data_IF_577091649871
#
_entry.id   IF_577091649871
#
_cell.length_a   1.000
_cell.length_b   1.000
_cell.length_c   1.000
_cell.angle_alpha   90.00
_cell.angle_beta   90.00
_cell.angle_gamma   90.00
#
_symmetry.space_group_name_H-M   'P 1'
#
loop_
_entity.id
_entity.type
_entity.pdbx_description
1 polymer ?
#
# COMPACT_ATOMS: atom_id res chain seq x y z
N UNK A 1 4.43 -8.23 -18.80
CA UNK A 1 5.20 -7.86 -17.73
C UNK A 1 4.70 -6.67 -17.11
N UNK A 2 3.60 -6.03 -15.91
CA UNK A 2 3.29 -4.78 -15.59
C UNK A 2 4.13 -3.68 -15.86
N UNK A 3 3.80 -2.91 -16.24
CA UNK A 3 4.56 -1.05 -16.61
C UNK A 3 5.19 -0.53 -15.57
N UNK A 4 6.56 -0.68 -15.50
CA UNK A 4 7.07 0.14 -13.92
C UNK A 4 6.87 1.47 -14.39
N UNK A 5 6.40 2.38 -13.66
CA UNK A 5 6.29 3.96 -14.00
C UNK A 5 7.54 4.45 -13.36
N UNK A 6 7.41 5.37 -13.90
CA UNK A 6 8.48 6.33 -13.11
C UNK A 6 7.68 7.33 -11.78
N UNK A 7 8.20 7.72 -10.65
CA UNK A 7 7.77 8.76 -9.90
C UNK A 7 7.66 9.83 -10.17
N UNK A 8 8.39 10.50 -11.02
CA UNK A 8 8.42 12.09 -11.97
C UNK A 8 6.62 12.01 -12.58
N UNK A 9 5.80 10.98 -12.62
CA UNK A 9 4.56 11.05 -13.42
C UNK A 9 3.81 11.65 -12.05
N UNK A 10 4.07 11.13 -11.04
CA UNK A 10 3.25 11.65 -9.72
C UNK A 10 3.76 12.64 -9.57
N UNK A 11 4.08 14.21 -10.04
CA UNK A 11 4.53 15.27 -9.65
C UNK A 11 3.81 16.45 -9.80
N UNK A 12 2.38 15.97 -9.78
CA UNK A 12 1.18 16.91 -9.46
C UNK A 12 0.99 17.39 -7.97
N UNK A 13 0.93 18.08 -6.69
CA UNK A 13 -0.05 17.73 -6.04
C UNK A 13 -0.86 17.93 -5.74
N UNK A 14 -1.95 16.52 -5.69
CA UNK A 14 -3.30 16.39 -5.76
C UNK A 14 -4.10 17.23 -4.76
N UNK A 15 -5.23 17.93 -5.56
CA UNK A 15 -6.06 18.77 -4.54
C UNK A 15 -6.84 17.65 -3.64
N UNK A 16 -7.25 18.19 -2.74
CA UNK A 16 -7.79 17.26 -1.57
C UNK A 16 -6.80 16.31 -0.88
N UNK A 17 -7.98 15.44 0.58
CA UNK A 17 -7.43 14.54 0.93
C UNK A 17 -6.93 13.59 -0.02
N UNK A 18 -6.00 12.56 1.44
CA UNK A 18 -6.03 10.97 0.84
C UNK A 18 -6.79 10.39 1.99
N UNK A 19 -7.52 9.12 1.67
CA UNK A 19 -7.80 8.39 2.60
C UNK A 19 -7.17 6.60 2.33
N UNK A 20 -6.42 6.54 3.37
CA UNK A 20 -5.68 5.31 2.98
C UNK A 20 -6.81 3.94 3.86
N UNK A 21 -7.01 3.03 3.40
CA UNK A 21 -7.90 2.02 3.80
C UNK A 21 -6.84 0.94 4.27
N UNK A 22 -7.14 0.81 5.96
CA UNK A 22 -6.34 -0.88 6.28
C UNK A 22 -7.47 -2.06 6.25
N UNK A 23 -7.11 -2.95 7.30
CA UNK A 23 -7.77 -4.55 6.63
C UNK A 23 -8.12 -4.37 8.36
N UNK A 24 -8.66 -3.49 9.44
CA UNK A 24 -9.20 -3.48 10.73
C UNK A 24 -10.83 -3.65 10.33
N UNK A 25 -11.25 -4.72 11.15
CA UNK A 25 -13.09 -4.44 11.38
C UNK A 25 -13.76 -2.57 11.59
N UNK A 26 -12.88 -1.94 11.92
CA UNK A 26 -13.79 -0.40 12.05
C UNK A 26 -14.11 -0.36 10.77
N UNK A 27 -13.33 -0.75 9.49
CA UNK A 27 -13.65 -0.70 7.78
C UNK A 27 -15.26 -0.40 8.16
N UNK A 28 -16.15 -1.50 8.68
CA UNK A 28 -17.47 -1.86 8.08
C UNK A 28 -18.60 -0.53 8.84
N UNK A 29 -17.99 -0.04 9.85
CA UNK A 29 -18.83 1.06 10.83
C UNK A 29 -18.23 2.77 9.79
N UNK A 30 -17.75 2.53 8.97
CA UNK A 30 -17.34 3.78 8.06
C UNK A 30 -17.78 4.02 6.76
N UNK A 31 -18.62 5.02 6.92
CA UNK A 31 -19.30 5.58 5.61
C UNK A 31 -18.45 5.66 4.10
N UNK A 32 -18.23 4.47 3.85
CA UNK A 32 -17.13 4.52 2.51
C UNK A 32 -17.19 4.68 1.48
N UNK A 33 -18.75 4.66 1.12
CA UNK A 33 -19.74 5.39 -0.03
C UNK A 33 -19.37 6.85 -0.35
N UNK A 34 -19.07 7.45 1.05
CA UNK A 34 -19.19 8.84 0.91
C UNK A 34 -17.92 9.55 0.48
N UNK A 35 -16.62 8.17 0.00
CA UNK A 35 -15.37 8.49 -0.19
C UNK A 35 -14.96 8.53 -1.96
N UNK A 36 -16.35 8.71 -2.42
CA UNK A 36 -16.68 8.76 -4.07
C UNK A 36 -16.25 9.90 -4.16
N UNK A 37 -15.12 10.19 -5.47
CA UNK A 37 -14.22 11.09 -5.82
C UNK A 37 -13.29 12.15 -4.71
N UNK A 38 -13.29 10.99 -4.09
CA UNK A 38 -11.96 11.36 -3.24
C UNK A 38 -10.73 10.43 -3.76
N UNK A 39 -8.98 10.65 -3.03
CA UNK A 39 -7.98 9.59 -3.26
C UNK A 39 -8.21 9.10 -2.45
N UNK A 40 -8.44 7.62 -2.72
CA UNK A 40 -8.71 6.53 -1.85
C UNK A 40 -7.35 5.87 -2.42
N UNK A 41 -6.77 4.98 -1.18
CA UNK A 41 -5.43 3.60 -1.69
C UNK A 41 -6.12 2.89 -0.69
N UNK A 42 -5.79 1.68 -0.73
CA UNK A 42 -5.79 0.74 -0.53
C UNK A 42 -4.77 -0.08 -0.16
N UNK A 43 -4.47 -0.92 0.92
CA UNK A 43 -3.30 -1.87 1.41
C UNK A 43 -3.45 -3.04 1.66
N UNK A 44 -2.57 -3.77 1.08
CA UNK A 44 -3.09 -5.71 1.73
C UNK A 44 -4.32 -5.75 0.83
N UNK A 45 -5.03 -6.77 1.67
CA UNK A 45 -6.01 -7.28 1.28
C UNK A 45 -7.57 -6.65 1.21
N UNK A 46 -7.64 -5.03 1.68
CA UNK A 46 -8.70 -4.00 2.02
C UNK A 46 -9.27 -3.57 0.46
N UNK A 47 -8.33 -4.01 -0.19
CA UNK A 47 -9.04 -4.73 -1.85
C UNK A 47 -10.82 -4.95 -1.85
N UNK A 48 -10.80 -6.21 -1.03
CA UNK A 48 -12.00 -6.99 -0.65
C UNK A 48 -13.05 -5.56 -0.18
N UNK A 49 -12.84 -4.31 0.09
CA UNK A 49 -14.04 -3.52 0.16
C UNK A 49 -14.46 -3.16 -1.10
N UNK A 50 -13.87 -2.84 -2.08
CA UNK A 50 -14.19 -3.16 -3.58
C UNK A 50 -15.16 -4.24 -3.99
N UNK A 51 -15.05 -5.28 -3.72
CA UNK A 51 -15.58 -6.44 -4.11
C UNK A 51 -16.76 -6.43 -3.10
N UNK A 52 -17.13 -5.96 -1.74
CA UNK A 52 -18.26 -6.15 -0.96
C UNK A 52 -19.17 -4.88 -1.47
N UNK A 53 -18.41 -4.01 -1.90
CA UNK A 53 -19.35 -3.27 -3.01
C UNK A 53 -19.55 -1.82 -1.66
N UNK A 54 -18.61 -2.12 -0.50
CA UNK A 54 -18.66 -0.56 0.71
C UNK A 54 -18.07 0.31 -0.19
N UNK A 55 -16.70 0.15 -1.24
CA UNK A 55 -16.20 1.39 -1.84
C UNK A 55 -16.70 0.90 -3.42
N UNK A 56 -16.77 2.28 -4.37
CA UNK A 56 -17.09 2.45 -5.76
C UNK A 56 -15.71 2.12 -6.06
N UNK A 57 -14.76 2.93 -5.92
CA UNK A 57 -13.18 3.02 -6.65
C UNK A 57 -12.08 3.43 -5.23
N UNK A 58 -10.85 2.82 -5.96
CA UNK A 58 -9.84 3.27 -5.45
C UNK A 58 -8.63 3.57 -6.63
N UNK A 59 -8.04 4.56 -5.99
CA UNK A 59 -6.75 5.14 -7.02
C UNK A 59 -5.38 4.06 -7.07
N UNK A 60 -4.95 3.49 -5.64
CA UNK A 60 -4.31 2.48 -5.97
C UNK A 60 -4.12 2.00 -4.63
N UNK A 61 -3.35 0.67 -4.68
CA UNK A 61 -2.98 -0.20 -4.01
C UNK A 61 -1.71 -0.72 -3.56
N UNK A 62 -1.61 -0.53 -2.35
CA UNK A 62 0.00 -0.95 -1.60
C UNK A 62 0.27 -2.59 -0.93
N UNK A 63 1.08 -3.12 -1.54
CA UNK A 63 2.10 -4.28 -1.11
C UNK A 63 3.51 -4.05 -0.74
N UNK A 64 3.99 -4.22 0.23
CA UNK A 64 5.19 -3.83 0.94
C UNK A 64 5.89 -5.33 1.25
N UNK A 65 4.85 -6.69 2.01
CA UNK A 65 5.50 -7.51 2.16
C UNK A 65 5.53 -8.37 1.19
N UNK A 66 6.07 -9.75 0.37
CA UNK A 66 6.19 -10.78 -0.42
C UNK A 66 5.18 -12.46 0.03
N UNK A 67 5.74 -12.38 0.76
CA UNK A 67 4.10 -13.17 1.33
C UNK A 67 2.65 -12.83 1.65
N UNK A 68 2.30 -11.83 1.95
CA UNK A 68 1.10 -10.85 1.64
C UNK A 68 0.80 -11.07 0.38
N UNK A 69 1.72 -10.49 -0.51
CA UNK A 69 1.42 -10.35 -2.21
C UNK A 69 1.20 -11.80 -2.98
N UNK A 70 2.48 -13.09 -2.64
CA UNK A 70 1.71 -14.44 -3.11
C UNK A 70 0.41 -15.05 -2.67
N UNK A 71 0.22 -14.56 -1.76
CA UNK A 71 -1.35 -15.48 -1.16
C UNK A 71 -2.26 -14.70 -1.79
N UNK A 72 -2.23 -13.41 -2.04
CA UNK A 72 -3.67 -12.74 -2.79
C UNK A 72 -3.14 -12.67 -4.23
N UNK A 73 -2.41 -12.77 -4.99
CA UNK A 73 -2.25 -12.31 -6.17
C UNK A 73 -3.02 -12.93 -7.00
N UNK A 74 -3.24 -14.18 -6.70
CA UNK A 74 -4.32 -14.92 -7.88
C UNK A 74 -6.19 -14.64 -7.58
N UNK A 75 -6.22 -14.24 -6.38
CA UNK A 75 -7.57 -13.21 -6.22
C UNK A 75 -7.46 -12.43 -6.53
N UNK A 76 -6.72 -11.45 -6.49
CA UNK A 76 -6.61 -10.34 -7.02
C UNK A 76 -6.93 -9.54 -8.82
N UNK A 77 -6.49 -10.84 -8.89
CA UNK A 77 -6.08 -11.18 -11.02
C UNK A 77 -7.14 -11.78 -10.95
N UNK A 78 -7.98 -12.60 -10.30
CA UNK A 78 -9.45 -12.67 -10.39
C UNK A 78 -10.44 -11.69 -10.25
N UNK A 79 -10.23 -10.70 -9.52
CA UNK A 79 -11.45 -9.53 -9.42
C UNK A 79 -11.19 -8.70 -10.39
N UNK A 80 -9.97 -8.37 -11.11
CA UNK A 80 -9.80 -7.48 -12.14
C UNK A 80 -9.25 -6.32 -11.56
N UNK A 81 -8.37 -5.92 -10.67
CA UNK A 81 -7.59 -4.87 -10.17
C UNK A 81 -6.88 -4.19 -11.35
N UNK A 82 -6.69 -4.78 -12.59
CA UNK A 82 -5.95 -4.53 -13.42
C UNK A 82 -5.92 -2.62 -13.56
N UNK A 83 -6.70 -1.76 -13.19
CA UNK A 83 -7.25 -0.98 -13.84
C UNK A 83 -6.56 0.08 -12.58
N UNK A 84 -6.50 -0.45 -11.03
CA UNK A 84 -5.79 0.31 -10.21
C UNK A 84 -4.42 0.35 -10.24
N UNK A 85 -3.76 1.54 -9.76
CA UNK A 85 -2.28 1.86 -9.86
C UNK A 85 -1.73 0.90 -8.89
N UNK A 86 -0.25 0.22 -8.92
CA UNK A 86 -0.21 -0.51 -7.63
C UNK A 86 0.81 0.21 -7.25
N UNK A 87 1.42 0.03 -5.54
CA UNK A 87 2.43 0.33 -4.91
C UNK A 87 3.16 -0.86 -4.27
N UNK A 88 4.25 -1.53 -4.75
CA UNK A 88 4.99 -2.29 -4.36
C UNK A 88 6.09 -1.83 -4.10
N UNK A 89 6.54 -2.57 -2.69
CA UNK A 89 8.31 -2.72 -2.06
C UNK A 89 8.93 -3.44 -3.27
N UNK A 90 10.39 -2.58 -3.72
CA UNK A 90 11.52 -3.45 -3.91
C UNK A 90 11.28 -4.76 -3.71
N UNK A 91 11.36 -5.27 -2.51
CA UNK A 91 10.62 -6.71 -2.27
C UNK A 91 10.47 -7.53 -2.77
N UNK A 92 9.41 -7.18 -3.01
CA UNK A 92 8.43 -7.95 -3.92
C UNK A 92 8.58 -8.15 -5.44
N UNK A 93 9.34 -7.06 -5.92
CA UNK A 93 9.83 -7.13 -7.17
C UNK A 93 10.92 -7.63 -7.47
N UNK A 94 12.28 -7.76 -6.81
CA UNK A 94 13.07 -8.25 -6.90
C UNK A 94 13.04 -9.76 -6.07
N UNK A 95 11.92 -10.00 -5.67
CA UNK A 95 12.51 -11.03 -4.33
C UNK A 95 13.53 -11.28 -3.49
N UNK A 96 13.13 -11.93 -2.44
CA UNK A 96 14.07 -12.07 -1.37
C UNK A 96 15.29 -12.74 -1.60
N UNK A 97 15.24 -13.80 -2.33
CA UNK A 97 16.21 -14.45 -3.39
C UNK A 97 16.31 -14.34 -4.88
N UNK A 98 17.10 -13.25 -5.25
CA UNK A 98 17.25 -12.56 -6.27
C UNK A 98 17.62 -13.79 -7.52
N UNK A 99 16.61 -14.77 -7.67
CA UNK A 99 16.36 -15.74 -8.70
C UNK A 99 14.88 -15.37 -8.79
N UNK A 100 14.60 -14.65 -10.16
CA UNK A 100 13.09 -14.63 -10.86
C UNK A 100 11.73 -14.41 -10.32
N UNK A 101 11.94 -13.29 -9.47
CA UNK A 101 10.68 -12.76 -9.38
C UNK A 101 9.76 -12.38 -10.28
N UNK A 102 9.40 -12.96 -11.14
CA UNK A 102 8.54 -11.84 -11.94
C UNK A 102 7.30 -11.40 -11.46
N UNK A 103 6.70 -10.59 -10.95
CA UNK A 103 5.64 -9.61 -11.06
C UNK A 103 4.30 -10.36 -11.64
N UNK A 104 3.82 -11.02 -11.27
CA UNK A 104 2.73 -12.07 -11.92
C UNK A 104 1.46 -10.85 -11.92
N UNK A 105 1.22 -9.98 -13.54
CA UNK A 105 0.46 -8.45 -13.27
C UNK A 105 0.40 -8.79 -15.45
N UNK A 106 -1.05 -8.09 -15.19
CA UNK A 106 -1.51 -8.23 -16.38
C UNK A 106 -0.29 -6.85 -16.95
N UNK A 107 -0.26 -6.84 -18.02
CA UNK A 107 0.24 -5.94 -19.01
C UNK A 107 0.09 -4.67 -18.88
N UNK A 108 -1.19 -4.57 -18.65
CA UNK A 108 -2.14 -3.30 -18.87
C UNK A 108 -1.37 -2.79 -17.11
N UNK A 109 -1.26 -3.23 -16.28
CA UNK A 109 -0.93 -2.48 -14.80
C UNK A 109 0.18 -1.81 -14.76
N UNK A 110 -0.30 -0.23 -14.01
CA UNK A 110 0.44 0.59 -14.08
C UNK A 110 1.30 -0.07 -12.36
N UNK A 111 2.90 -0.17 -12.12
CA UNK A 111 3.17 -0.20 -10.90
C UNK A 111 4.66 0.46 -11.24
N UNK A 112 4.34 1.45 -9.46
CA UNK A 112 5.27 1.69 -8.82
C UNK A 112 6.15 1.03 -7.74
N UNK A 113 7.37 1.13 -8.26
CA UNK A 113 8.40 0.33 -7.31
C UNK A 113 9.09 1.58 -6.43
N UNK A 114 8.79 1.05 -5.14
CA UNK A 114 9.58 2.04 -4.05
C UNK A 114 10.60 1.32 -3.21
N UNK A 115 11.69 1.89 -3.42
CA UNK A 115 12.88 0.91 -2.21
C UNK A 115 12.22 0.81 -0.47
N UNK A 116 12.12 -0.76 0.02
CA UNK A 116 11.81 -0.49 0.87
C UNK A 116 12.92 -0.56 1.77
N UNK A 117 13.68 0.12 2.83
CA UNK A 117 15.22 -0.28 3.54
C UNK A 117 14.82 -1.28 4.78
N UNK A 118 15.66 -1.89 4.51
CA UNK A 118 16.21 -3.00 5.38
C UNK A 118 16.86 -2.41 6.76
N UNK A 119 16.61 -2.60 7.64
CA UNK A 119 17.26 -1.93 9.16
C UNK A 119 18.49 -2.30 8.44
N UNK A 120 19.60 -1.90 8.39
CA UNK A 120 20.84 -2.17 8.31
C UNK A 120 20.97 -2.65 9.39
N UNK A 121 22.14 -3.50 9.73
CA UNK A 121 22.58 -4.49 10.99
C UNK A 121 24.13 -3.32 11.22
N UNK A 122 24.13 -2.10 11.03
CA UNK A 122 24.78 -1.23 11.28
C UNK A 122 24.76 -1.47 12.97
N UNK A 123 25.87 -1.41 14.05
CA UNK A 123 25.64 -1.85 15.30
C UNK A 123 25.15 -0.80 16.08
N UNK A 124 24.25 -0.10 15.47
CA UNK A 124 23.57 1.10 16.37
C UNK A 124 22.15 0.39 16.87
N UNK A 125 22.09 0.12 18.26
CA UNK A 125 20.79 -0.19 18.66
C UNK A 125 20.02 1.18 18.87
N UNK A 126 20.12 2.13 18.60
CA UNK A 126 19.69 3.33 18.93
C UNK A 126 18.33 3.53 17.47
N UNK A 127 18.64 2.72 16.57
CA UNK A 127 17.76 2.84 15.00
C UNK A 127 16.47 2.40 14.86
N UNK A 128 16.23 1.72 15.91
CA UNK A 128 15.58 0.65 16.47
C UNK A 128 13.61 1.41 16.40
N UNK A 129 13.73 3.10 16.26
CA UNK A 129 12.52 3.77 17.04
C UNK A 129 12.58 4.90 15.90
N UNK A 130 13.57 5.07 15.19
CA UNK A 130 13.57 6.47 14.21
C UNK A 130 12.61 6.03 13.03
N UNK A 131 11.11 6.44 13.05
CA UNK A 131 10.39 6.86 11.98
C UNK A 131 11.19 7.96 11.12
N UNK A 132 11.75 7.18 10.19
CA UNK A 132 12.82 7.88 9.12
C UNK A 132 11.72 8.02 7.86
N UNK A 133 11.32 9.59 7.45
CA UNK A 133 10.68 10.56 6.60
C UNK A 133 11.49 10.45 5.73
N UNK A 134 11.43 9.94 4.55
CA UNK A 134 12.62 10.71 3.61
C UNK A 134 12.17 11.39 2.50
N UNK A 135 13.16 12.06 2.17
CA UNK A 135 12.84 13.65 1.63
C UNK A 135 12.09 12.85 0.00
N UNK A 136 12.43 12.12 -0.43
CA UNK A 136 12.35 11.39 -1.90
C UNK A 136 12.34 9.76 -1.63
N UNK A 137 11.13 9.55 -2.81
CA UNK A 137 10.94 7.87 -2.31
C UNK A 137 12.24 6.92 -2.90
N UNK A 138 13.26 8.00 -3.82
CA UNK A 138 14.10 6.98 -3.95
C UNK A 138 14.94 6.71 -2.28
N UNK A 139 15.21 7.72 -1.68
CA UNK A 139 15.69 7.15 -0.59
C UNK A 139 15.40 6.43 0.33
N UNK A 140 14.44 5.45 0.03
CA UNK A 140 13.23 4.50 1.03
C UNK A 140 12.70 4.78 1.65
N UNK A 141 11.76 4.21 1.50
CA UNK A 141 10.97 4.25 2.87
C UNK A 141 11.44 2.73 3.72
N UNK A 142 11.55 3.45 5.58
CA UNK A 142 12.16 2.60 6.96
C UNK A 142 11.38 1.48 7.05
N UNK A 143 11.44 1.07 8.11
CA UNK A 143 10.78 -0.20 8.06
C UNK A 143 9.50 0.37 9.36
N UNK A 144 8.16 0.93 8.98
CA UNK A 144 7.47 1.80 9.57
C UNK A 144 6.77 0.79 10.65
N UNK A 145 6.64 -0.93 9.90
CA UNK A 145 6.16 -2.08 10.80
C UNK A 145 4.43 -2.16 10.18
N UNK A 146 3.70 -1.36 9.18
CA UNK A 146 2.43 -1.39 8.59
C UNK A 146 2.95 -0.67 7.14
N UNK A 147 1.74 -1.83 6.48
CA UNK A 147 1.80 -1.67 5.16
C UNK A 147 0.96 0.08 4.59
N UNK A 148 -0.24 0.70 5.77
CA UNK A 148 -0.85 1.56 6.09
C UNK A 148 -0.19 2.74 5.96
N UNK A 149 1.04 2.49 6.75
CA UNK A 149 1.92 3.86 6.97
C UNK A 149 2.95 3.79 6.12
N UNK A 150 2.98 2.57 5.57
CA UNK A 150 4.25 3.14 4.41
C UNK A 150 3.70 3.90 3.17
N UNK A 151 2.14 3.44 3.10
CA UNK A 151 1.55 3.88 1.98
C UNK A 151 0.88 5.78 2.48
N UNK A 152 1.20 6.18 3.91
CA UNK A 152 1.07 7.18 4.32
C UNK A 152 2.06 8.12 3.81
N UNK A 153 3.56 7.87 3.88
CA UNK A 153 4.78 7.77 3.48
C UNK A 153 4.69 8.40 1.96
N UNK A 154 4.56 7.42 1.33
CA UNK A 154 4.13 7.75 -0.09
C UNK A 154 3.04 8.92 -0.50
N UNK A 155 1.94 8.69 0.13
CA UNK A 155 0.84 9.93 -0.14
C UNK A 155 1.61 11.09 0.28
N UNK A 156 1.96 11.35 1.52
CA UNK A 156 3.12 12.31 1.70
C UNK A 156 4.07 12.95 0.67
N UNK A 157 5.06 12.06 -0.11
CA UNK A 157 6.02 12.55 -0.80
C UNK A 157 4.72 12.65 -2.36
N UNK A 158 3.93 12.00 -2.79
CA UNK A 158 3.12 12.23 -3.15
C UNK A 158 2.42 13.87 -3.83
N UNK A 159 2.39 14.50 -2.49
CA UNK A 159 2.53 15.82 -1.84
C UNK A 159 1.25 16.40 -1.33
N UNK A 160 0.41 15.22 -0.67
CA UNK A 160 -0.86 15.52 0.19
C UNK A 160 -0.49 15.65 0.97
N UNK A 161 -1.24 16.72 1.95
CA UNK A 161 -0.98 16.96 3.36
C UNK A 161 -2.02 16.75 4.70
N UNK A 162 -3.30 16.25 3.68
CA UNK A 162 -4.38 15.88 4.40
C UNK A 162 -4.10 14.44 4.15
N UNK A 163 -3.71 13.42 5.32
CA UNK A 163 -3.54 12.05 4.86
C UNK A 163 -4.84 11.13 5.92
N UNK A 164 -5.75 10.61 5.89
CA UNK A 164 -6.82 9.81 6.67
C UNK A 164 -6.30 8.29 6.68
N UNK A 165 -6.24 7.60 7.83
CA UNK A 165 -6.52 6.38 7.96
C UNK A 165 -7.16 5.89 8.08
N UNK A 166 -8.14 4.78 7.99
CA UNK A 166 -9.45 3.91 8.23
C UNK A 166 -9.19 2.57 8.53
N UNK A 167 -9.42 1.82 9.12
CA UNK A 167 -9.35 0.22 9.64
C UNK A 167 -7.97 0.15 9.99
N UNK A 168 -7.27 0.77 10.55
CA UNK A 168 -6.04 1.24 11.27
C UNK A 168 -6.29 1.01 12.91
N UNK A 169 -6.98 0.18 13.63
CA UNK A 169 -7.45 -0.02 14.83
C UNK A 169 -6.67 -0.57 15.88
N UNK A 170 -5.16 -1.29 15.21
CA UNK A 170 -3.95 -1.52 16.32
C UNK A 170 -4.36 -2.33 17.42
N UNK A 171 -5.30 -3.59 17.24
CA UNK A 171 -5.99 -3.86 18.17
C UNK A 171 -5.84 -6.16 17.46
N UNK A 172 -4.88 -6.53 17.91
CA UNK A 172 -4.73 -7.29 18.25
C UNK A 172 -4.95 -8.48 18.78
N UNK A 173 -5.85 -8.13 19.62
CA UNK A 173 -6.80 -9.24 20.80
C UNK A 173 -8.08 -9.73 20.22
N UNK A 174 -8.46 -9.00 19.46
CA UNK A 174 -9.75 -9.05 18.85
C UNK A 174 -9.75 -10.41 18.44
N UNK A 175 -11.20 -10.98 18.40
CA UNK A 175 -11.19 -12.30 17.65
C UNK A 175 -11.44 -12.28 16.01
N UNK A 176 -12.01 -11.16 15.32
CA UNK A 176 -11.49 -10.65 13.98
C UNK A 176 -10.40 -9.78 13.55
N UNK A 177 -9.62 -10.02 13.44
CA UNK A 177 -8.02 -9.17 12.50
C UNK A 177 -8.57 -8.82 11.39
N UNK A 178 -9.43 -8.92 10.60
CA UNK A 178 -9.90 -8.55 9.35
C UNK A 178 -11.10 -8.17 9.13
N UNK A 179 -12.00 -7.15 8.13
CA UNK A 179 -12.94 -7.05 8.30
C UNK A 179 -13.83 -8.11 7.04
N UNK A 180 -12.76 -8.40 6.16
CA UNK A 180 -13.44 -9.30 5.36
C UNK A 180 -13.17 -10.73 5.50
N UNK A 181 -12.82 -11.65 7.09
CA UNK A 181 -12.75 -12.76 7.39
C UNK A 181 -14.37 -12.84 7.85
#
# INVERSE_FOLDING_TARGET
>A
MPKILSWDTLNKPPNGPAFIIGGSPSVLDEPLHLLSGHRVYLCNKSWKALEMGLLEKANGLCYTGLSSYEEHIDEMNQYGLANIRKFYSDLIVTGVKRSTFKVKGDPKEEVFVFPKRVAQKDGNKNLKNNLYLPSRIEDGIGKTGSVTLDMAVICYLMGFRNIYLLGMDLDYTAAQYYFFE
#
